data_IF_554845302000
#
_entry.id   IF_554845302000
#
_cell.length_a   1.000
_cell.length_b   1.000
_cell.length_c   1.000
_cell.angle_alpha   90.00
_cell.angle_beta   90.00
_cell.angle_gamma   90.00
#
_symmetry.space_group_name_H-M   'P 1'
#
loop_
_entity.id
_entity.type
_entity.pdbx_description
1 polymer ?
#
# COMPACT_ATOMS: atom_id res chain seq x y z
N UNK A 1 39.21 -42.34 -4.70
CA UNK A 1 37.41 -42.85 -4.99
C UNK A 1 36.97 -41.74 -4.19
N UNK A 2 36.84 -40.31 -4.00
CA UNK A 2 35.22 -40.06 -5.08
C UNK A 2 34.46 -40.22 -4.49
N UNK A 3 33.26 -39.24 -3.79
CA UNK A 3 33.16 -38.14 -4.50
C UNK A 3 32.43 -36.68 -3.54
N UNK A 4 32.80 -35.78 -3.81
CA UNK A 4 31.63 -34.88 -3.33
C UNK A 4 30.07 -34.89 -3.12
N UNK A 5 29.21 -34.39 -2.11
CA UNK A 5 28.85 -33.22 -2.71
C UNK A 5 28.14 -32.27 -1.47
N UNK A 6 28.02 -30.94 -1.39
CA UNK A 6 26.87 -29.95 -1.07
C UNK A 6 25.88 -30.11 -1.01
N UNK A 7 24.88 -30.91 -0.44
CA UNK A 7 23.66 -30.94 -0.72
C UNK A 7 22.95 -28.67 -0.51
N UNK A 8 23.25 -28.52 -1.32
CA UNK A 8 21.53 -27.40 -2.01
C UNK A 8 20.81 -27.33 -0.84
N UNK A 9 20.88 -26.10 -0.30
CA UNK A 9 19.40 -26.09 0.12
C UNK A 9 18.86 -24.72 -0.64
N UNK A 10 18.82 -24.51 -1.91
CA UNK A 10 17.60 -23.93 -2.94
C UNK A 10 16.31 -24.28 -2.97
N UNK A 11 15.28 -23.96 -1.53
CA UNK A 11 14.30 -24.39 -1.46
C UNK A 11 13.56 -23.53 -2.87
N UNK A 12 13.64 -24.28 -3.49
CA UNK A 12 12.59 -23.95 -5.05
C UNK A 12 11.29 -23.13 -4.69
N UNK A 13 11.29 -21.34 -4.77
CA UNK A 13 10.05 -21.15 -4.55
C UNK A 13 9.35 -21.12 -6.53
N UNK A 14 8.23 -21.64 -6.13
CA UNK A 14 7.77 -21.93 -7.77
C UNK A 14 7.42 -20.62 -8.41
N UNK A 15 9.05 -19.76 -9.11
CA UNK A 15 7.93 -18.64 -9.87
C UNK A 15 6.93 -19.33 -10.77
N UNK A 16 5.71 -18.96 -9.88
CA UNK A 16 4.44 -18.94 -11.12
C UNK A 16 5.29 -17.87 -12.49
N UNK A 17 5.80 -18.16 -13.57
CA UNK A 17 5.91 -17.81 -14.78
C UNK A 17 4.63 -18.28 -15.63
N UNK A 18 3.68 -17.25 -15.07
CA UNK A 18 2.19 -17.35 -15.20
C UNK A 18 2.09 -15.83 -16.31
N UNK A 19 2.26 -15.83 -17.33
CA UNK A 19 2.41 -14.69 -18.25
C UNK A 19 0.65 -14.14 -17.94
N UNK A 20 0.54 -13.51 -16.71
CA UNK A 20 -0.02 -12.64 -16.87
C UNK A 20 -0.37 -11.13 -17.57
N UNK A 21 -0.53 -11.05 -18.38
CA UNK A 21 -1.20 -9.92 -19.24
C UNK A 21 -2.43 -9.47 -19.03
N UNK A 22 -2.45 -8.71 -17.42
CA UNK A 22 -3.79 -8.15 -16.97
C UNK A 22 -3.49 -7.08 -18.05
N UNK A 23 -4.48 -7.14 -19.24
CA UNK A 23 -5.56 -5.85 -19.65
C UNK A 23 -6.35 -5.77 -18.81
N UNK A 24 -6.00 -4.49 -18.01
CA UNK A 24 -6.98 -3.94 -16.83
C UNK A 24 -7.66 -2.74 -17.80
N UNK A 25 -9.03 -3.08 -18.91
CA UNK A 25 -9.96 -2.48 -19.62
C UNK A 25 -10.25 -1.76 -18.04
N UNK A 26 -9.19 -0.36 -17.95
CA UNK A 26 -10.50 0.94 -17.16
C UNK A 26 -11.17 1.64 -18.33
N UNK A 27 -12.74 0.82 -17.91
CA UNK A 27 -13.91 1.46 -18.59
C UNK A 27 -14.44 1.94 -17.43
N UNK A 28 -13.63 3.69 -17.72
CA UNK A 28 -13.79 4.75 -17.24
C UNK A 28 -15.32 5.19 -16.91
N UNK A 29 -16.51 4.84 -16.12
CA UNK A 29 -18.02 4.92 -16.26
C UNK A 29 -17.81 7.03 -16.02
N UNK A 30 -17.70 7.56 -16.82
CA UNK A 30 -17.28 9.25 -17.39
C UNK A 30 -19.22 9.09 -16.64
N UNK A 31 -19.53 9.25 -15.57
CA UNK A 31 -20.69 10.02 -15.34
C UNK A 31 -20.37 11.56 -15.52
N UNK A 32 -21.19 11.87 -16.72
CA UNK A 32 -21.16 13.08 -17.33
C UNK A 32 -21.79 14.32 -16.17
N UNK A 33 -21.02 14.75 -14.87
CA UNK A 33 -20.96 15.80 -14.18
C UNK A 33 -21.10 16.84 -15.06
N UNK A 34 -22.01 17.85 -15.32
CA UNK A 34 -22.32 18.70 -15.62
C UNK A 34 -21.52 19.84 -15.11
N UNK A 35 -20.39 19.81 -14.28
CA UNK A 35 -19.64 20.89 -13.72
C UNK A 35 -18.15 20.83 -15.06
N UNK A 36 -18.00 19.54 -15.80
CA UNK A 36 -16.66 20.15 -16.97
C UNK A 36 -16.86 21.32 -17.62
N UNK A 37 -17.76 21.87 -17.69
CA UNK A 37 -17.74 22.95 -18.58
C UNK A 37 -16.38 24.02 -18.42
N UNK A 38 -15.73 24.18 -17.40
CA UNK A 38 -14.59 24.84 -16.08
C UNK A 38 -13.34 24.24 -17.28
N UNK A 39 -13.06 22.83 -17.34
CA UNK A 39 -12.15 22.03 -17.81
C UNK A 39 -11.49 21.73 -19.23
N UNK A 40 -12.98 21.80 -19.91
CA UNK A 40 -13.08 21.02 -21.29
C UNK A 40 -11.61 21.71 -21.84
N UNK A 41 -11.42 23.29 -21.78
CA UNK A 41 -10.08 23.92 -22.19
C UNK A 41 -8.84 23.48 -21.53
N UNK A 42 -8.62 23.00 -20.50
CA UNK A 42 -7.69 22.45 -19.50
C UNK A 42 -7.07 21.05 -20.33
N UNK A 43 -7.59 19.64 -20.83
CA UNK A 43 -7.17 19.18 -21.49
C UNK A 43 -6.91 19.05 -23.01
N UNK A 44 -7.07 19.92 -23.71
CA UNK A 44 -6.08 20.32 -24.74
C UNK A 44 -4.89 20.70 -25.41
N UNK A 45 -4.19 19.62 -25.64
CA UNK A 45 -2.68 19.56 -26.27
C UNK A 45 -3.02 20.83 -27.69
N UNK A 46 -1.59 21.86 -27.12
CA UNK A 46 -1.54 22.64 -28.49
C UNK A 46 -0.49 22.67 -29.00
N UNK A 47 0.38 22.87 -29.90
CA UNK A 47 1.73 22.81 -30.24
C UNK A 47 1.98 24.53 -30.09
N UNK A 48 3.04 25.03 -29.27
CA UNK A 48 4.21 26.00 -29.29
C UNK A 48 4.70 26.57 -29.82
N UNK A 49 4.74 28.05 -30.80
CA UNK A 49 5.36 28.15 -31.43
C UNK A 49 6.57 29.02 -30.52
N UNK A 50 7.97 28.16 -30.77
CA UNK A 50 8.52 28.83 -29.59
C UNK A 50 8.94 30.28 -30.04
N UNK A 51 8.56 31.08 -31.37
CA UNK A 51 9.22 32.22 -31.46
C UNK A 51 7.98 33.34 -31.60
N UNK A 52 6.74 32.82 -31.14
CA UNK A 52 5.78 33.58 -30.30
C UNK A 52 4.83 32.87 -29.55
N UNK A 53 5.02 32.81 -28.45
CA UNK A 53 4.50 32.43 -27.56
C UNK A 53 3.48 33.31 -26.67
N UNK A 54 1.85 32.32 -26.70
CA UNK A 54 1.45 33.35 -26.15
C UNK A 54 1.78 33.77 -24.56
N UNK A 55 1.01 34.80 -24.03
CA UNK A 55 1.53 35.15 -22.65
C UNK A 55 1.05 33.81 -21.58
N UNK A 56 2.23 33.50 -20.37
CA UNK A 56 1.84 32.55 -19.99
C UNK A 56 0.37 32.73 -18.95
N UNK A 57 -0.05 31.49 -18.72
CA UNK A 57 -1.76 31.27 -17.71
C UNK A 57 -1.01 32.36 -16.50
N UNK A 58 -1.94 33.03 -16.00
CA UNK A 58 -1.85 33.44 -14.83
C UNK A 58 -1.61 32.33 -13.73
N UNK A 59 -0.76 32.52 -12.49
CA UNK A 59 -0.28 31.84 -11.93
C UNK A 59 -1.85 31.73 -10.83
N UNK A 60 -2.48 31.05 -10.97
CA UNK A 60 -3.41 30.45 -9.59
C UNK A 60 -2.57 30.18 -8.41
N UNK A 61 -2.97 31.26 -7.20
CA UNK A 61 -2.49 30.83 -5.91
C UNK A 61 -3.28 29.96 -5.24
N UNK A 62 -2.42 29.19 -4.22
CA UNK A 62 -2.81 28.20 -3.46
C UNK A 62 -4.16 29.23 -2.72
N UNK A 63 -5.15 28.63 -2.23
CA UNK A 63 -6.26 29.20 -1.54
C UNK A 63 -6.85 28.37 -0.19
N UNK A 64 -6.07 27.13 -0.24
CA UNK A 64 -6.20 26.84 0.64
C UNK A 64 -5.66 26.86 1.71
N UNK A 65 -6.12 26.55 3.08
CA UNK A 65 -4.94 26.45 4.72
C UNK A 65 -4.18 25.37 4.50
N UNK A 66 -2.54 25.35 4.12
CA UNK A 66 -1.68 24.73 3.73
C UNK A 66 -1.62 24.25 5.75
N UNK A 67 -1.04 23.10 6.12
CA UNK A 67 -0.46 22.22 7.02
C UNK A 67 -1.78 21.62 7.86
N UNK A 68 -1.63 20.70 8.92
CA UNK A 68 -2.17 19.95 9.17
C UNK A 68 -3.32 20.26 9.93
N UNK A 69 -4.62 20.02 9.36
CA UNK A 69 -6.15 20.31 9.52
C UNK A 69 -6.69 19.75 10.94
N UNK A 70 -6.45 18.45 11.59
CA UNK A 70 -6.25 17.83 12.38
C UNK A 70 -5.79 18.35 13.81
N UNK A 71 -6.32 18.47 14.83
CA UNK A 71 -5.83 19.11 16.23
C UNK A 71 -4.96 17.85 16.52
N UNK A 72 -3.89 17.71 16.98
CA UNK A 72 -2.87 17.06 17.84
C UNK A 72 -2.46 17.33 18.88
N UNK A 73 -2.80 17.11 19.69
CA UNK A 73 -2.15 17.84 21.49
C UNK A 73 -1.15 17.51 21.85
N UNK A 74 0.04 16.65 21.27
CA UNK A 74 1.09 16.67 21.38
C UNK A 74 1.91 16.33 19.91
N UNK A 75 2.75 17.01 19.69
CA UNK A 75 3.20 17.39 18.25
C UNK A 75 4.41 16.32 18.22
N UNK A 76 5.26 16.29 19.03
CA UNK A 76 6.61 15.51 19.58
C UNK A 76 6.16 14.09 19.61
N UNK A 77 4.77 13.39 19.94
CA UNK A 77 4.58 12.07 20.15
C UNK A 77 4.22 11.83 18.77
N UNK A 78 4.79 10.87 17.86
CA UNK A 78 5.00 10.52 16.61
C UNK A 78 3.49 9.63 16.69
N UNK A 79 3.01 8.84 17.35
CA UNK A 79 1.82 8.18 17.60
C UNK A 79 0.51 8.47 16.63
N UNK A 80 -0.07 9.74 17.27
CA UNK A 80 -0.65 10.37 17.19
C UNK A 80 -0.80 10.77 15.29
N UNK A 81 -0.03 11.20 15.04
CA UNK A 81 0.36 11.05 13.55
C UNK A 81 0.00 9.60 12.61
N UNK A 82 0.62 8.86 13.09
CA UNK A 82 0.63 6.88 12.63
C UNK A 82 -1.13 6.74 12.79
N UNK A 83 -1.61 7.22 13.62
CA UNK A 83 -3.02 6.53 13.80
C UNK A 83 -4.01 7.38 13.16
N UNK A 84 -3.17 8.73 11.96
CA UNK A 84 -4.75 9.56 11.20
C UNK A 84 -4.55 8.51 9.82
N UNK A 85 -3.32 7.63 9.73
CA UNK A 85 -2.95 6.77 8.72
C UNK A 85 -3.92 5.35 9.04
N UNK A 86 -3.04 4.72 10.20
CA UNK A 86 -3.83 3.96 10.72
C UNK A 86 -4.83 3.63 11.50
N UNK A 87 -5.91 4.31 11.07
CA UNK A 87 -6.79 4.01 12.44
C UNK A 87 -7.02 3.14 12.64
N UNK A 88 -8.13 3.04 13.86
CA UNK A 88 -8.98 1.66 14.38
C UNK A 88 -9.58 0.65 13.49
N UNK A 89 -10.26 1.72 12.43
CA UNK A 89 -11.57 0.73 11.47
C UNK A 89 -10.34 -0.07 10.61
N UNK A 90 -9.65 0.60 10.18
CA UNK A 90 -8.62 -0.24 9.17
C UNK A 90 -7.72 -1.37 9.84
N UNK A 91 -7.25 -1.26 10.59
CA UNK A 91 -6.51 -2.22 11.94
C UNK A 91 -7.35 -2.98 12.13
N UNK A 92 -8.68 -2.95 12.69
CA UNK A 92 -9.60 -3.77 12.65
C UNK A 92 -9.75 -4.60 11.47
N UNK A 93 -10.66 -3.86 10.43
CA UNK A 93 -10.43 -4.50 8.91
C UNK A 93 -9.39 -5.32 8.53
N UNK A 94 -7.95 -5.10 9.17
CA UNK A 94 -6.65 -5.84 8.83
C UNK A 94 -6.63 -7.31 9.87
N UNK A 95 -7.12 -6.63 10.63
CA UNK A 95 -7.70 -8.07 11.70
C UNK A 95 -8.77 -9.19 11.21
N UNK A 96 -9.45 -8.56 11.09
CA UNK A 96 -10.23 -8.97 10.47
C UNK A 96 -10.23 -10.28 9.35
N UNK A 97 -9.69 -9.82 8.53
CA UNK A 97 -9.08 -10.62 6.97
C UNK A 97 -8.22 -11.42 7.20
N UNK A 98 -6.70 -10.83 8.42
CA UNK A 98 -5.98 -12.01 8.20
C UNK A 98 -6.42 -13.03 9.12
N UNK A 99 -7.14 -12.97 10.24
CA UNK A 99 -8.15 -14.10 11.12
C UNK A 99 -8.72 -15.18 10.01
N UNK A 100 -9.46 -14.42 9.04
CA UNK A 100 -10.28 -15.26 8.02
C UNK A 100 -9.30 -16.02 7.03
N UNK A 101 -8.42 -15.62 6.41
CA UNK A 101 -7.20 -15.67 5.69
C UNK A 101 -6.60 -17.23 6.57
N UNK A 102 -6.06 -16.90 7.35
CA UNK A 102 -5.29 -17.97 8.52
C UNK A 102 -6.36 -19.59 8.85
N UNK A 103 -7.58 -18.98 9.11
CA UNK A 103 -8.67 -20.27 9.28
C UNK A 103 -8.80 -21.08 7.78
N UNK A 104 -8.89 -20.11 6.51
CA UNK A 104 -8.93 -20.36 5.46
C UNK A 104 -7.77 -21.40 5.04
N UNK A 105 -6.24 -20.77 5.02
CA UNK A 105 -5.53 -21.57 4.92
C UNK A 105 -4.75 -22.84 6.23
N UNK A 106 -5.65 -23.17 7.01
CA UNK A 106 -5.48 -23.88 7.98
C UNK A 106 -6.04 -24.92 7.34
N UNK A 107 -7.54 -24.46 7.24
CA UNK A 107 -8.48 -25.94 7.11
C UNK A 107 -8.41 -26.54 5.31
N UNK A 108 -7.55 -25.68 4.42
CA UNK A 108 -7.58 -26.26 3.00
C UNK A 108 -6.05 -27.26 3.43
N UNK A 109 -5.13 -26.59 4.54
CA UNK A 109 -4.14 -27.09 4.62
C UNK A 109 -3.27 -27.95 5.96
N UNK A 110 -4.22 -29.08 6.13
CA UNK A 110 -4.12 -29.51 7.22
C UNK A 110 -2.57 -30.44 7.41
N UNK A 111 -1.60 -29.13 8.19
CA UNK A 111 -0.10 -29.41 8.45
C UNK A 111 0.16 -30.36 8.59
N UNK A 112 1.81 -30.53 8.80
CA UNK A 112 1.89 -31.80 9.51
C UNK A 112 2.30 -31.94 10.70
N UNK A 113 2.29 -32.46 11.99
CA UNK A 113 2.08 -32.33 13.47
C UNK A 113 2.93 -31.15 13.91
N UNK A 114 4.07 -30.89 13.24
CA UNK A 114 4.95 -29.71 14.27
C UNK A 114 5.20 -28.51 13.07
N UNK A 115 3.85 -27.92 11.89
CA UNK A 115 4.05 -26.95 11.34
C UNK A 115 3.82 -25.80 12.47
N UNK A 116 4.42 -24.66 11.54
CA UNK A 116 4.09 -23.56 12.44
C UNK A 116 2.55 -22.77 12.23
N UNK A 117 1.90 -23.38 10.76
CA UNK A 117 0.54 -23.39 10.90
C UNK A 117 -0.55 -23.88 11.61
N UNK A 118 -0.44 -25.35 12.37
CA UNK A 118 -0.93 -25.92 13.82
C UNK A 118 -0.24 -25.19 14.86
N UNK A 119 -0.21 -24.07 15.10
CA UNK A 119 0.31 -22.87 16.16
C UNK A 119 0.02 -21.78 15.79
N UNK A 120 -0.97 -21.51 14.93
CA UNK A 120 -1.43 -20.16 14.29
C UNK A 120 -2.30 -20.02 15.87
N UNK A 121 -2.41 -18.53 16.15
CA UNK A 121 -3.53 -18.33 16.90
C UNK A 121 -4.12 -16.60 16.68
N UNK A 122 -5.54 -16.40 16.62
CA UNK A 122 -5.95 -15.39 15.74
C UNK A 122 -5.40 -14.23 16.24
N UNK A 123 -5.08 -13.39 15.36
CA UNK A 123 -4.55 -11.96 15.92
C UNK A 123 -5.33 -10.63 16.37
N UNK A 124 -4.89 -9.57 17.49
CA UNK A 124 -6.07 -8.87 17.64
C UNK A 124 -5.27 -7.42 16.68
N UNK A 125 -5.81 -6.24 17.08
CA UNK A 125 -5.65 -5.27 17.26
C UNK A 125 -4.13 -4.25 17.38
N UNK A 126 -3.97 -4.81 18.75
CA UNK A 126 -3.07 -4.62 19.79
C UNK A 126 -1.54 -5.17 19.11
N UNK A 127 -1.39 -6.27 18.57
CA UNK A 127 -0.54 -7.28 17.74
C UNK A 127 -0.59 -6.56 16.13
N UNK A 128 -0.90 -6.32 15.54
CA UNK A 128 -1.16 -5.76 14.67
C UNK A 128 -0.49 -3.97 14.16
N UNK A 129 -0.70 -3.68 15.56
CA UNK A 129 -0.26 -1.99 16.09
C UNK A 129 1.24 -2.33 16.34
N UNK A 130 1.50 -3.12 17.34
CA UNK A 130 2.84 -3.77 17.65
C UNK A 130 3.90 -4.55 16.28
N UNK A 131 2.86 -5.04 15.52
CA UNK A 131 3.74 -4.96 14.33
C UNK A 131 4.22 -4.17 13.29
N UNK A 132 3.48 -3.27 13.04
CA UNK A 132 4.12 -2.24 11.95
C UNK A 132 4.70 -0.96 12.99
N UNK A 133 4.56 -1.09 14.40
CA UNK A 133 5.71 0.03 15.30
C UNK A 133 6.70 -0.95 14.87
N UNK A 134 6.97 -1.96 14.98
CA UNK A 134 8.35 -2.74 14.56
C UNK A 134 8.58 -2.66 13.26
N UNK A 135 8.00 -3.01 12.04
CA UNK A 135 8.43 -2.80 10.97
C UNK A 135 8.95 -1.42 10.37
N UNK A 136 8.52 -0.48 11.13
CA UNK A 136 8.69 1.10 10.87
C UNK A 136 10.17 1.33 11.43
N UNK A 137 10.34 0.78 12.94
CA UNK A 137 11.57 0.73 13.13
C UNK A 137 12.57 -0.23 13.15
N UNK A 138 12.33 -0.83 12.57
CA UNK A 138 13.77 -1.99 12.15
C UNK A 138 13.91 -1.47 10.59
N UNK A 139 13.39 -0.62 9.92
CA UNK A 139 13.54 -0.09 8.30
C UNK A 139 14.50 1.10 8.50
N UNK A 140 14.38 2.05 10.04
CA UNK A 140 15.04 2.89 10.14
C UNK A 140 16.97 2.11 10.39
N UNK A 141 16.72 0.89 11.27
CA UNK A 141 18.32 0.58 11.54
C UNK A 141 18.83 -0.15 10.97
N UNK A 142 18.81 -0.44 9.37
CA UNK A 142 19.58 -0.94 8.21
C UNK A 142 20.37 -0.03 7.36
N UNK A 143 20.51 1.01 8.25
CA UNK A 143 21.51 2.53 7.65
C UNK A 143 22.05 2.85 8.83
N UNK A 144 23.04 1.74 9.48
CA UNK A 144 24.07 2.26 9.73
C UNK A 144 25.23 1.21 9.60
#
# INVERSE_FOLDING_TARGET
>A
MADSDVNDLDEYFPSSSGSETSEYDITSDEEDSDCDYFLKGARRWARLDIKNLPMPPPRFPFSGQPGIKKNILDPLNPLPFFELFFDKQLVLHIVTETNRFAEQYVNQHPGKEKSRTKFWHPTNTEEIYAFFRYTHFTGNNSKT
#
